data_IF_076304764030
#
_entry.id   IF_076304764030
#
_cell.length_a   1.000
_cell.length_b   1.000
_cell.length_c   1.000
_cell.angle_alpha   90.00
_cell.angle_beta   90.00
_cell.angle_gamma   90.00
#
_symmetry.space_group_name_H-M   'P 1'
#
loop_
_entity.id
_entity.type
_entity.pdbx_description
1 polymer ?
#
# COMPACT_ATOMS: atom_id res chain seq x y z
N UNK A 1 -5.72 -62.72 37.41
CA UNK A 1 -6.67 -62.17 36.78
C UNK A 1 -6.35 -61.37 35.43
N UNK A 2 -6.63 -61.90 33.95
CA UNK A 2 -6.54 -61.19 33.04
C UNK A 2 -7.56 -60.20 32.91
N UNK A 3 -7.44 -59.00 32.84
CA UNK A 3 -8.33 -57.66 32.30
C UNK A 3 -8.02 -57.65 30.70
N UNK A 4 -9.33 -58.24 30.39
CA UNK A 4 -9.47 -58.01 28.75
C UNK A 4 -9.74 -57.16 28.67
N UNK A 5 -8.76 -56.38 27.74
CA UNK A 5 -8.96 -54.93 26.96
C UNK A 5 -9.38 -55.07 26.03
N UNK A 6 -10.82 -53.81 26.45
CA UNK A 6 -11.73 -54.27 25.38
C UNK A 6 -10.84 -53.26 24.11
N UNK A 7 -11.22 -53.81 22.88
CA UNK A 7 -10.61 -53.17 21.47
C UNK A 7 -11.34 -51.94 21.14
N UNK A 8 -11.07 -50.69 20.48
CA UNK A 8 -11.23 -49.50 20.01
C UNK A 8 -12.62 -49.96 19.00
N UNK A 9 -13.95 -49.46 19.44
CA UNK A 9 -14.95 -49.91 18.13
C UNK A 9 -14.70 -48.73 16.86
N UNK A 10 -15.94 -49.45 16.18
CA UNK A 10 -15.73 -48.83 14.70
C UNK A 10 -16.63 -47.32 14.98
N UNK A 11 -17.37 -46.94 16.13
CA UNK A 11 -18.27 -46.07 16.38
C UNK A 11 -17.33 -45.09 16.62
N UNK A 12 -16.35 -45.38 17.58
CA UNK A 12 -15.23 -44.25 17.91
C UNK A 12 -14.27 -43.83 17.23
N UNK A 13 -14.18 -44.77 16.17
CA UNK A 13 -12.88 -43.89 14.73
C UNK A 13 -13.90 -43.22 14.17
N UNK A 14 -14.89 -43.45 13.95
CA UNK A 14 -15.86 -42.56 13.14
C UNK A 14 -16.09 -41.10 13.76
N UNK A 15 -16.43 -41.40 15.03
CA UNK A 15 -16.42 -39.97 15.96
C UNK A 15 -15.34 -38.85 16.17
N UNK A 16 -13.96 -39.60 15.99
CA UNK A 16 -12.60 -39.49 16.10
C UNK A 16 -12.32 -38.45 14.70
N UNK A 17 -12.66 -39.18 13.88
CA UNK A 17 -12.78 -39.02 12.10
C UNK A 17 -13.50 -37.36 12.12
N UNK A 18 -14.88 -37.29 12.53
CA UNK A 18 -15.86 -36.31 12.38
C UNK A 18 -15.00 -35.35 13.09
N UNK A 19 -14.47 -35.34 14.67
CA UNK A 19 -14.43 -34.35 15.04
C UNK A 19 -12.79 -33.65 14.57
N UNK A 20 -12.27 -34.78 14.01
CA UNK A 20 -10.51 -34.46 13.23
C UNK A 20 -10.77 -33.81 11.99
N UNK A 21 -11.98 -33.97 11.36
CA UNK A 21 -12.49 -33.08 10.44
C UNK A 21 -12.88 -31.35 10.29
N UNK A 22 -13.71 -31.78 11.61
CA UNK A 22 -14.50 -30.19 11.63
C UNK A 22 -13.61 -29.40 12.38
N UNK A 23 -13.07 -29.69 13.16
CA UNK A 23 -11.68 -29.03 13.68
C UNK A 23 -10.45 -28.81 12.43
N UNK A 24 -10.55 -29.22 11.61
CA UNK A 24 -9.19 -29.32 10.18
C UNK A 24 -10.15 -28.18 9.30
N UNK A 25 -11.68 -28.37 9.08
CA UNK A 25 -12.62 -26.77 8.64
C UNK A 25 -12.37 -25.81 9.16
N UNK A 26 -12.59 -26.09 10.49
CA UNK A 26 -12.58 -24.51 11.15
C UNK A 26 -11.15 -24.12 11.16
N UNK A 27 -9.87 -24.62 11.24
CA UNK A 27 -8.39 -24.01 11.20
C UNK A 27 -8.27 -23.47 9.99
N UNK A 28 -8.74 -24.16 9.00
CA UNK A 28 -8.38 -23.62 7.10
C UNK A 28 -9.57 -22.20 7.08
N UNK A 29 -10.75 -22.11 7.93
CA UNK A 29 -11.56 -21.40 7.85
C UNK A 29 -11.04 -19.89 8.33
N UNK A 30 -10.48 -19.76 9.53
CA UNK A 30 -9.35 -18.64 10.56
C UNK A 30 -8.32 -18.42 9.97
N UNK A 31 -7.44 -19.06 9.28
CA UNK A 31 -6.12 -18.94 8.05
C UNK A 31 -7.04 -18.24 7.25
N UNK A 32 -8.10 -18.81 6.25
CA UNK A 32 -8.56 -18.20 5.15
C UNK A 32 -9.29 -16.30 5.23
N UNK A 33 -9.81 -16.20 6.39
CA UNK A 33 -10.05 -15.35 7.35
C UNK A 33 -9.09 -14.27 7.44
N UNK A 34 -7.95 -14.47 8.06
CA UNK A 34 -6.76 -13.69 8.73
C UNK A 34 -6.00 -13.11 7.06
N UNK A 35 -5.88 -13.87 6.43
CA UNK A 35 -5.30 -13.73 4.88
C UNK A 35 -5.80 -12.75 4.16
N UNK A 36 -7.42 -12.92 4.33
CA UNK A 36 -8.47 -11.73 3.86
C UNK A 36 -8.13 -10.39 4.31
N UNK A 37 -8.26 -10.36 5.71
CA UNK A 37 -8.01 -9.02 6.21
C UNK A 37 -6.53 -8.58 6.19
N UNK A 38 -5.62 -9.45 6.59
CA UNK A 38 -4.12 -9.24 6.02
C UNK A 38 -4.15 -8.29 4.46
N UNK A 39 -4.79 -9.40 3.07
CA UNK A 39 -4.86 -8.15 2.36
C UNK A 39 -5.96 -6.83 1.95
N UNK A 40 -6.70 -7.00 2.72
CA UNK A 40 -7.34 -5.77 2.44
C UNK A 40 -6.73 -4.48 3.21
N UNK A 41 -5.94 -4.65 4.27
CA UNK A 41 -4.92 -3.75 5.26
C UNK A 41 -3.52 -3.52 4.25
N UNK A 42 -3.45 -4.78 3.59
CA UNK A 42 -2.28 -4.21 2.36
C UNK A 42 -2.62 -3.01 1.75
N UNK A 43 -3.87 -3.20 1.09
CA UNK A 43 -4.16 -2.38 0.17
C UNK A 43 -4.06 -1.05 0.61
N UNK A 44 -4.70 -0.46 1.76
CA UNK A 44 -4.55 0.60 2.65
C UNK A 44 -3.52 0.81 3.11
N UNK A 45 -2.18 0.12 3.56
CA UNK A 45 -1.65 1.09 3.82
C UNK A 45 -0.51 1.16 2.48
N UNK A 46 -0.75 0.49 1.32
CA UNK A 46 0.03 1.20 0.15
C UNK A 46 -0.47 2.67 -0.11
N UNK A 47 -1.73 2.90 -0.23
CA UNK A 47 -2.57 3.71 -0.63
C UNK A 47 -1.77 4.86 0.63
N UNK A 48 -1.74 4.95 1.88
CA UNK A 48 -1.23 5.74 2.64
C UNK A 48 0.07 6.44 2.44
N UNK A 49 1.14 5.11 2.25
CA UNK A 49 2.24 5.38 1.56
C UNK A 49 2.49 6.23 0.79
N UNK A 50 1.83 5.91 -0.49
CA UNK A 50 1.31 6.83 -1.90
C UNK A 50 1.44 8.28 -1.47
N UNK A 51 0.26 7.86 -0.50
CA UNK A 51 0.22 9.55 -0.30
C UNK A 51 0.76 10.33 0.35
N UNK A 52 1.87 9.61 1.65
CA UNK A 52 2.77 10.26 2.22
C UNK A 52 3.83 10.68 1.68
N UNK A 53 4.10 9.77 0.24
CA UNK A 53 5.31 10.06 -0.67
C UNK A 53 5.14 11.50 -1.05
N UNK A 54 3.93 11.39 -2.01
CA UNK A 54 3.51 12.43 -2.73
C UNK A 54 3.34 13.77 -1.94
N UNK A 55 2.84 14.07 -0.54
CA UNK A 55 3.05 14.70 0.71
C UNK A 55 4.55 15.63 0.25
N UNK A 56 5.43 14.18 0.85
CA UNK A 56 6.95 14.32 1.10
C UNK A 56 7.38 15.34 -0.57
N UNK A 57 6.88 15.22 -1.35
CA UNK A 57 7.75 15.63 -2.73
C UNK A 57 7.32 16.55 -2.77
N UNK A 58 5.98 16.91 -2.86
CA UNK A 58 5.34 18.18 -2.88
C UNK A 58 5.71 19.33 -1.94
N UNK A 59 6.08 19.08 -0.58
CA UNK A 59 6.46 19.52 0.62
C UNK A 59 7.89 20.12 0.27
N UNK A 60 8.49 19.11 0.14
CA UNK A 60 10.64 19.30 -0.46
C UNK A 60 10.60 20.69 -1.77
N UNK A 61 9.29 20.42 -2.32
CA UNK A 61 9.82 21.33 -3.66
C UNK A 61 9.39 22.46 -3.59
N UNK A 62 7.67 22.46 -3.08
CA UNK A 62 6.84 23.95 -2.73
C UNK A 62 8.27 24.83 -1.65
N UNK A 63 8.63 23.98 -0.61
CA UNK A 63 9.41 24.77 0.57
C UNK A 63 10.74 25.48 0.18
N UNK A 64 11.17 24.99 -1.14
CA UNK A 64 12.43 25.62 -1.93
C UNK A 64 12.32 26.34 -2.96
N UNK A 65 11.07 26.83 -2.97
CA UNK A 65 10.61 27.36 -4.11
C UNK A 65 11.58 29.12 -4.48
N UNK A 66 12.00 28.86 -5.49
CA UNK A 66 13.01 30.39 -5.73
C UNK A 66 12.22 31.34 -6.87
N UNK A 67 12.53 32.74 -6.46
CA UNK A 67 12.07 34.02 -7.32
C UNK A 67 13.08 33.82 -8.73
N UNK A 68 13.44 32.99 -9.38
CA UNK A 68 13.84 32.73 -10.04
C UNK A 68 13.70 32.96 -12.29
N UNK A 69 12.78 33.73 -12.75
CA UNK A 69 13.09 33.73 -14.05
C UNK A 69 13.93 32.65 -15.07
N UNK A 70 13.12 32.21 -15.46
CA UNK A 70 13.89 30.89 -16.78
C UNK A 70 13.71 31.19 -17.74
N UNK A 71 14.53 30.73 -19.06
CA UNK A 71 14.32 30.55 -20.23
C UNK A 71 14.15 29.35 -20.88
N UNK A 72 12.71 29.60 -21.11
CA UNK A 72 12.23 27.82 -22.32
C UNK A 72 12.81 27.07 -22.89
N UNK A 73 12.49 26.81 -23.84
CA UNK A 73 12.77 25.69 -25.10
C UNK A 73 12.97 26.39 -25.89
N UNK A 74 12.37 27.78 -26.48
CA UNK A 74 12.96 28.04 -27.81
C UNK A 74 13.84 29.54 -27.32
N UNK A 75 14.05 29.45 -26.48
CA UNK A 75 14.94 31.07 -25.31
C UNK A 75 14.11 32.17 -25.12
N UNK A 76 12.82 32.10 -24.95
CA UNK A 76 12.10 32.76 -24.43
C UNK A 76 12.23 33.21 -23.15
N UNK A 77 11.71 34.23 -22.45
CA UNK A 77 11.90 34.47 -21.00
C UNK A 77 10.14 34.10 -20.58
N UNK A 78 10.96 33.11 -19.40
CA UNK A 78 9.61 32.78 -18.69
C UNK A 78 9.48 33.10 -17.39
N UNK A 79 7.87 33.01 -16.50
CA UNK A 79 8.06 33.50 -14.92
C UNK A 79 8.43 32.35 -13.91
N UNK A 80 9.00 32.96 -12.67
CA UNK A 80 9.62 31.77 -11.82
C UNK A 80 8.68 30.99 -11.18
N UNK A 81 7.21 31.39 -11.41
CA UNK A 81 6.19 30.20 -11.65
C UNK A 81 5.09 30.41 -12.85
N UNK A 82 5.17 29.40 -13.33
CA UNK A 82 4.07 28.78 -14.19
C UNK A 82 3.03 28.45 -13.73
N UNK A 83 1.45 28.82 -13.57
CA UNK A 83 0.90 28.35 -12.61
C UNK A 83 -0.99 28.73 -14.03
N UNK A 84 -1.69 27.86 -13.97
CA UNK A 84 -2.66 27.63 -15.01
C UNK A 84 -3.20 26.41 -15.91
N UNK A 85 -4.59 26.17 -16.11
CA UNK A 85 -4.93 25.26 -16.78
C UNK A 85 -3.90 25.02 -18.60
N UNK A 86 -3.95 23.64 -18.11
CA UNK A 86 -2.99 22.83 -19.48
C UNK A 86 -1.31 23.92 -19.47
N UNK A 87 -0.80 24.10 -18.41
CA UNK A 87 0.68 23.66 -18.38
C UNK A 87 0.92 22.83 -18.08
N UNK A 88 2.28 22.25 -18.79
CA UNK A 88 2.73 21.12 -18.75
C UNK A 88 2.38 19.84 -19.31
N UNK A 89 0.89 20.22 -20.18
CA UNK A 89 0.41 19.69 -21.11
C UNK A 89 -0.70 18.67 -19.69
N UNK A 90 -0.80 19.16 -18.80
CA UNK A 90 -1.54 18.92 -17.81
C UNK A 90 -3.62 18.90 -18.03
N UNK A 91 -4.02 17.75 -17.42
CA UNK A 91 -5.10 17.68 -18.42
C UNK A 91 -6.26 18.85 -17.60
N UNK A 92 -5.65 19.48 -16.40
CA UNK A 92 -6.28 19.85 -15.51
C UNK A 92 -5.47 21.22 -15.24
N UNK A 93 -4.93 21.65 -14.32
CA UNK A 93 -4.18 22.75 -13.87
C UNK A 93 -2.66 21.83 -13.68
N UNK A 94 -1.82 22.82 -13.98
CA UNK A 94 -0.33 22.56 -13.94
C UNK A 94 0.13 23.27 -13.24
N UNK A 95 1.69 23.43 -12.68
CA UNK A 95 2.72 24.27 -12.24
C UNK A 95 3.80 23.98 -12.68
N UNK A 96 4.62 24.55 -12.84
CA UNK A 96 6.56 24.84 -13.20
C UNK A 96 7.13 26.29 -12.19
N UNK A 97 7.95 25.62 -11.79
CA UNK A 97 9.04 26.29 -11.10
C UNK A 97 9.71 25.95 -10.84
N UNK A 98 11.07 26.93 -10.49
CA UNK A 98 12.39 26.75 -10.09
C UNK A 98 12.43 26.50 -8.76
N UNK A 99 13.35 25.54 -8.05
CA UNK A 99 13.65 24.99 -6.97
C UNK A 99 15.05 24.90 -6.79
N UNK A 100 15.08 25.06 -5.25
CA UNK A 100 16.85 25.12 -4.67
C UNK A 100 17.18 23.62 -4.23
N UNK A 101 18.00 23.59 -3.25
CA UNK A 101 18.30 22.58 -1.87
C UNK A 101 19.00 21.42 -2.47
N UNK A 102 19.50 21.29 -3.49
CA UNK A 102 20.05 20.56 -4.01
C UNK A 102 21.56 20.58 -3.30
N UNK A 103 22.11 19.38 -2.41
CA UNK A 103 23.42 19.38 -1.39
C UNK A 103 24.14 18.52 -2.42
N UNK A 104 24.89 19.08 -2.78
CA UNK A 104 26.24 18.24 -3.74
C UNK A 104 27.25 17.88 -2.71
N UNK A 105 27.62 16.83 -2.62
CA UNK A 105 28.45 16.56 -1.74
C UNK A 105 30.08 16.03 -2.57
#
# INVERSE_FOLDING_TARGET
MRRTRAGFTLLEMLVAIAIFASLALMAQQVTNGVTRVNSAVAGHDQKLNLMQQTMSFLTHDLTQMMPRPVRGDQGQREPALLAGAGVLASESEGMRFVRGGVVNR
#
